data_IF_625106529023
#
_entry.id   IF_625106529023
#
_cell.length_a   1.000
_cell.length_b   1.000
_cell.length_c   1.000
_cell.angle_alpha   90.00
_cell.angle_beta   90.00
_cell.angle_gamma   90.00
#
_symmetry.space_group_name_H-M   'P 1'
#
loop_
_entity.id
_entity.type
_entity.pdbx_description
1 polymer ?
#
# COMPACT_ATOMS: atom_id res chain seq x y z
N UNK A 1 27.42 -30.46 13.86
CA UNK A 1 26.67 -29.25 14.57
C UNK A 1 25.20 -28.60 13.51
N UNK A 2 24.11 -28.61 14.01
CA UNK A 2 23.00 -28.45 13.37
C UNK A 2 23.02 -27.04 12.95
N UNK A 3 22.90 -26.60 11.80
CA UNK A 3 22.59 -25.54 11.77
C UNK A 3 21.40 -24.74 10.73
N UNK A 4 20.58 -25.11 11.62
CA UNK A 4 19.10 -24.45 11.18
C UNK A 4 18.05 -24.22 12.51
N UNK A 5 18.18 -22.61 12.60
CA UNK A 5 16.83 -22.16 13.52
C UNK A 5 17.23 -20.62 13.70
N UNK A 6 18.34 -19.69 13.37
CA UNK A 6 17.89 -18.63 13.34
C UNK A 6 17.38 -17.51 12.65
N UNK A 7 16.91 -18.04 11.25
CA UNK A 7 16.22 -17.46 10.16
C UNK A 7 15.00 -16.83 10.34
N UNK A 8 14.03 -17.50 11.16
CA UNK A 8 12.82 -17.12 11.48
C UNK A 8 12.29 -15.55 11.97
N UNK A 9 13.15 -15.11 13.01
CA UNK A 9 12.95 -13.98 14.07
C UNK A 9 13.24 -13.11 13.44
N UNK A 10 14.38 -12.44 12.44
CA UNK A 10 14.74 -11.79 12.10
C UNK A 10 13.73 -11.17 10.31
N UNK A 11 12.98 -11.99 10.66
CA UNK A 11 12.37 -11.76 9.15
C UNK A 11 10.81 -11.55 9.67
N UNK A 12 10.45 -11.98 11.18
CA UNK A 12 9.49 -11.20 11.27
C UNK A 12 9.72 -9.72 12.03
N UNK A 13 10.46 -9.61 12.58
CA UNK A 13 10.99 -8.61 13.04
C UNK A 13 10.95 -7.61 11.98
N UNK A 14 11.48 -7.93 11.01
CA UNK A 14 11.82 -6.64 9.63
C UNK A 14 10.30 -6.90 8.95
N UNK A 15 9.39 -7.45 8.99
CA UNK A 15 8.00 -7.81 8.49
C UNK A 15 7.40 -6.38 9.53
N UNK A 16 6.80 -6.45 10.32
CA UNK A 16 6.70 -5.65 11.43
C UNK A 16 7.59 -4.22 11.05
N UNK A 17 8.69 -4.14 10.87
CA UNK A 17 9.24 -3.27 10.84
C UNK A 17 8.80 -2.47 9.48
N UNK A 18 8.59 -3.10 8.59
CA UNK A 18 7.89 -2.65 7.52
C UNK A 18 6.57 -2.08 7.60
N UNK A 19 5.65 -3.14 8.17
CA UNK A 19 3.89 -2.45 8.58
C UNK A 19 3.96 -1.41 9.37
N UNK A 20 5.02 -0.97 10.28
CA UNK A 20 5.13 0.18 10.84
C UNK A 20 5.36 1.62 9.90
N UNK A 21 6.01 1.19 8.95
CA UNK A 21 6.82 2.18 7.83
C UNK A 21 5.19 2.97 7.27
N UNK A 22 4.86 1.61 7.07
CA UNK A 22 3.96 1.92 6.02
C UNK A 22 2.40 2.30 6.71
N UNK A 23 2.27 2.21 7.74
CA UNK A 23 1.63 3.43 8.95
C UNK A 23 1.69 4.63 8.93
N UNK A 24 3.75 4.77 9.34
CA UNK A 24 4.15 6.04 9.36
C UNK A 24 3.91 6.72 8.20
N UNK A 25 4.09 5.66 6.72
CA UNK A 25 3.60 6.49 5.30
C UNK A 25 2.07 6.84 5.37
N UNK A 26 1.22 6.58 5.18
CA UNK A 26 -0.19 6.87 5.24
C UNK A 26 -0.61 8.14 6.30
N UNK A 27 0.16 7.83 7.82
CA UNK A 27 -0.45 8.94 8.65
C UNK A 27 0.52 10.57 7.99
N UNK A 28 1.48 10.22 8.12
CA UNK A 28 2.13 11.56 7.49
C UNK A 28 1.83 12.10 6.20
N UNK A 29 0.90 10.97 4.85
CA UNK A 29 0.65 11.75 3.55
C UNK A 29 -0.63 11.98 3.82
N UNK A 30 -1.37 11.97 4.91
CA UNK A 30 -3.25 12.03 4.88
C UNK A 30 -2.98 13.47 4.69
N UNK A 31 -2.22 14.41 6.13
CA UNK A 31 -2.61 15.86 6.09
C UNK A 31 -1.73 16.57 5.29
N UNK A 32 -0.64 15.99 4.21
CA UNK A 32 -0.21 16.76 3.25
C UNK A 32 -1.11 16.84 1.83
N UNK A 33 -2.13 16.26 2.00
CA UNK A 33 -3.53 15.75 1.14
C UNK A 33 -2.46 15.07 0.05
N UNK A 34 -1.67 13.89 0.09
CA UNK A 34 -0.36 13.35 -1.14
C UNK A 34 -1.15 11.95 -1.02
N UNK A 35 -2.85 11.16 -0.43
CA UNK A 35 -3.25 10.11 -0.57
C UNK A 35 -4.28 10.82 -1.45
N UNK A 36 -4.86 9.32 -2.51
CA UNK A 36 -6.18 9.34 -2.80
C UNK A 36 -6.83 8.20 -2.61
N UNK A 37 -7.94 7.79 -2.05
CA UNK A 37 -8.26 6.79 -1.30
C UNK A 37 -9.51 6.67 -2.00
N UNK A 38 -9.74 5.12 -2.71
CA UNK A 38 -10.55 4.51 -3.84
C UNK A 38 -10.48 4.05 -5.23
N UNK A 39 -10.95 2.88 -5.43
CA UNK A 39 -10.75 2.52 -6.61
C UNK A 39 -10.79 3.15 -7.79
N UNK A 40 -11.80 3.46 -8.23
CA UNK A 40 -11.97 4.60 -9.33
C UNK A 40 -11.36 5.70 -9.35
N UNK A 41 -11.01 6.40 -8.23
CA UNK A 41 -10.31 7.48 -8.06
C UNK A 41 -8.82 7.54 -7.93
N UNK A 42 -8.12 6.38 -7.65
CA UNK A 42 -6.76 5.63 -8.16
C UNK A 42 -6.79 5.16 -9.68
N UNK A 43 -7.42 4.90 -10.39
CA UNK A 43 -7.18 4.45 -11.41
C UNK A 43 -7.32 6.18 -12.40
N UNK A 44 -8.35 6.84 -11.76
CA UNK A 44 -8.29 7.86 -12.39
C UNK A 44 -7.02 8.97 -12.31
N UNK A 45 -6.17 8.90 -11.70
CA UNK A 45 -4.95 9.05 -11.01
C UNK A 45 -4.00 9.06 -11.52
N UNK A 46 -3.81 7.79 -11.72
CA UNK A 46 -2.44 6.67 -12.60
C UNK A 46 -3.32 7.31 -13.64
N UNK A 47 -4.17 7.20 -14.76
CA UNK A 47 -4.36 7.74 -15.70
C UNK A 47 -4.02 8.96 -16.34
N UNK A 48 -3.82 9.78 -15.11
CA UNK A 48 -3.88 11.60 -15.58
C UNK A 48 -2.03 11.56 -14.87
N UNK A 49 -1.44 11.12 -14.27
CA UNK A 49 -0.19 11.67 -13.68
C UNK A 49 0.49 10.63 -13.14
N UNK A 50 0.83 9.36 -13.61
CA UNK A 50 1.01 8.24 -13.21
C UNK A 50 2.36 8.66 -12.59
N UNK A 51 3.84 9.19 -13.17
CA UNK A 51 5.21 9.39 -12.29
C UNK A 51 4.84 10.08 -10.86
N UNK A 52 3.93 11.01 -11.06
CA UNK A 52 3.18 11.64 -9.91
C UNK A 52 3.32 10.40 -8.16
N UNK A 53 3.12 9.21 -8.82
CA UNK A 53 2.74 8.24 -8.25
C UNK A 53 3.61 7.39 -7.38
N UNK A 54 3.81 7.12 -5.97
CA UNK A 54 5.34 6.20 -5.63
C UNK A 54 4.86 4.91 -4.96
N UNK A 55 3.73 4.74 -4.09
CA UNK A 55 2.78 3.62 -3.88
C UNK A 55 1.61 3.82 -4.34
N UNK A 56 1.38 2.26 -4.44
CA UNK A 56 0.18 2.12 -5.04
C UNK A 56 -0.44 0.91 -3.79
N UNK A 57 -1.56 1.06 -2.73
CA UNK A 57 -2.14 -0.21 -1.85
C UNK A 57 -3.69 -0.48 -2.60
N UNK A 58 -3.49 -2.14 -2.42
CA UNK A 58 -4.59 -2.66 -2.51
C UNK A 58 -5.03 -3.45 -1.38
N UNK A 59 -6.72 -3.17 -0.77
CA UNK A 59 -6.46 -3.67 0.31
C UNK A 59 -8.00 -4.39 0.13
N UNK A 60 -8.17 -5.49 0.64
CA UNK A 60 -9.14 -6.83 0.50
C UNK A 60 -9.46 -7.34 1.60
N UNK A 61 -10.94 -7.60 1.99
CA UNK A 61 -11.42 -8.35 2.88
C UNK A 61 -11.79 -9.71 2.69
N UNK A 62 -12.15 -11.12 3.29
CA UNK A 62 -12.78 -12.14 2.68
C UNK A 62 -14.54 -12.34 1.87
N UNK A 63 -15.10 -11.03 2.05
CA UNK A 63 -16.13 -10.77 1.23
C UNK A 63 -15.91 -9.87 -0.04
N UNK A 64 -15.22 -9.49 -0.05
CA UNK A 64 -14.40 -8.84 -1.17
C UNK A 64 -13.74 -9.68 -2.70
N UNK A 65 -13.29 -11.17 -2.28
CA UNK A 65 -13.26 -11.82 -2.98
C UNK A 65 -14.05 -12.40 -3.93
N UNK A 66 -15.22 -12.43 -3.65
CA UNK A 66 -16.25 -12.83 -4.47
C UNK A 66 -17.11 -11.77 -5.23
N UNK A 67 -16.50 -10.01 -4.93
CA UNK A 67 -16.58 -9.65 -5.78
C UNK A 67 -16.08 -9.52 -7.14
N UNK A 68 -16.38 -9.92 -8.28
CA UNK A 68 -15.87 -10.10 -9.51
C UNK A 68 -15.14 -8.87 -10.01
N UNK A 69 -16.44 -7.85 -10.26
CA UNK A 69 -15.71 -6.21 -10.46
C UNK A 69 -14.63 -6.08 -9.59
N UNK A 70 -14.75 -6.05 -8.52
CA UNK A 70 -13.47 -5.92 -7.95
C UNK A 70 -12.05 -5.87 -8.13
N UNK A 71 -12.06 -7.40 -8.40
CA UNK A 71 -11.57 -8.16 -8.50
C UNK A 71 -10.54 -8.23 -10.19
N UNK A 72 -11.40 -8.02 -10.98
CA UNK A 72 -11.28 -7.06 -11.93
C UNK A 72 -10.33 -5.78 -12.06
N UNK A 73 -11.09 -4.92 -11.48
CA UNK A 73 -10.01 -3.01 -11.07
C UNK A 73 -8.96 -3.45 -9.91
N UNK A 74 -8.81 -4.26 -9.83
CA UNK A 74 -6.76 -4.79 -8.50
C UNK A 74 -6.39 -5.28 -10.05
N UNK A 75 -6.58 -6.31 -10.79
CA UNK A 75 -6.17 -6.73 -11.90
C UNK A 75 -5.42 -5.87 -12.82
N UNK A 76 -5.91 -4.62 -13.00
CA UNK A 76 -5.69 -3.69 -14.14
C UNK A 76 -4.61 -2.40 -13.38
N UNK A 77 -5.34 -2.29 -12.02
CA UNK A 77 -4.53 -1.59 -11.62
C UNK A 77 -3.28 -2.12 -11.24
N UNK A 78 -2.53 -3.09 -11.03
CA UNK A 78 -1.92 -4.01 -10.76
C UNK A 78 -1.13 -4.37 -12.02
N UNK A 79 -1.64 -4.14 -12.53
CA UNK A 79 -0.71 -4.51 -14.39
C UNK A 79 -0.35 -3.44 -14.86
N UNK A 80 -1.29 -2.08 -14.32
CA UNK A 80 -0.68 -0.58 -14.85
C UNK A 80 0.60 -0.60 -13.88
N UNK A 81 0.32 -0.65 -12.89
CA UNK A 81 1.10 -0.34 -11.77
C UNK A 81 2.73 -1.38 -11.96
N UNK A 82 2.75 -1.94 -12.84
CA UNK A 82 3.79 -3.06 -12.81
C UNK A 82 4.36 -2.71 -14.12
N UNK A 83 3.33 -1.94 -14.94
CA UNK A 83 4.52 -1.62 -16.22
C UNK A 83 4.98 -0.52 -16.44
N UNK A 84 4.71 0.87 -15.07
CA UNK A 84 5.19 1.90 -14.72
C UNK A 84 6.10 1.80 -13.77
N UNK A 85 6.44 0.68 -13.09
CA UNK A 85 7.10 0.91 -12.00
C UNK A 85 6.73 1.47 -10.97
N UNK A 86 5.64 1.57 -10.49
CA UNK A 86 5.01 1.83 -9.43
C UNK A 86 4.97 0.78 -8.52
N UNK A 87 5.20 0.95 -7.15
CA UNK A 87 5.35 0.16 -6.06
C UNK A 87 3.95 0.10 -5.34
N UNK A 88 3.48 -1.29 -5.94
CA UNK A 88 2.38 -1.59 -5.36
C UNK A 88 2.25 -2.80 -4.43
N UNK A 89 1.58 -3.07 -3.16
CA UNK A 89 1.65 -3.98 -1.96
C UNK A 89 0.08 -4.24 -1.59
N UNK A 90 -0.39 -5.78 -1.21
CA UNK A 90 -1.14 -5.75 -0.95
C UNK A 90 -1.28 -5.67 0.85
N UNK A 91 -2.36 -5.23 1.67
CA UNK A 91 -2.76 -4.87 2.67
C UNK A 91 -3.89 -5.60 3.37
N UNK A 92 -3.49 -6.51 4.50
CA UNK A 92 -5.01 -7.41 5.36
C UNK A 92 -4.60 -6.04 6.38
N UNK A 93 -6.18 -6.35 7.06
CA UNK A 93 -6.16 -5.46 7.99
C UNK A 93 -6.91 -3.77 7.65
N UNK A 94 -8.23 -4.28 6.73
CA UNK A 94 -9.28 -3.09 6.64
C UNK A 94 -9.65 -2.00 7.59
N UNK A 95 -9.49 -2.49 8.95
CA UNK A 95 -10.20 -2.38 9.76
C UNK A 95 -9.12 -1.59 10.62
N UNK A 96 -7.82 -1.78 10.44
CA UNK A 96 -6.36 -0.98 11.06
C UNK A 96 -5.94 0.20 10.24
N UNK A 97 -6.59 -0.07 8.59
CA UNK A 97 -6.57 0.97 7.30
C UNK A 97 -7.84 1.82 7.46
N UNK A 98 -8.85 1.82 7.99
CA UNK A 98 -9.87 2.67 8.10
C UNK A 98 -9.40 3.80 9.09
N UNK A 99 -9.19 3.12 10.47
CA UNK A 99 -8.63 3.83 11.51
C UNK A 99 -7.49 4.80 11.16
N UNK A 100 -6.26 4.51 10.53
CA UNK A 100 -5.48 4.99 9.86
C UNK A 100 -6.17 6.01 9.02
N UNK A 101 -6.92 6.45 7.95
CA UNK A 101 -7.49 6.85 6.86
C UNK A 101 -8.76 7.68 7.55
N UNK A 102 -9.00 7.84 8.85
CA UNK A 102 -10.15 7.71 9.68
C UNK A 102 -10.35 9.91 9.32
N UNK A 103 -9.04 10.18 8.97
CA UNK A 103 -8.88 11.86 8.17
C UNK A 103 -9.68 12.11 6.72
N UNK A 104 -9.32 11.08 6.66
CA UNK A 104 -9.84 11.83 5.37
C UNK A 104 -11.94 11.57 4.98
N UNK A 105 -12.00 11.12 6.26
CA UNK A 105 -13.84 11.21 5.73
C UNK A 105 -14.28 12.54 5.28
N UNK A 106 -14.92 12.81 4.08
CA UNK A 106 -15.74 13.71 4.01
C UNK A 106 -17.29 13.24 3.18
N UNK A 107 -18.31 13.80 4.25
CA UNK A 107 -19.28 13.17 4.09
C UNK A 107 -19.71 12.06 4.68
N UNK A 108 -21.12 11.43 5.25
CA UNK A 108 -21.50 10.12 5.69
C UNK A 108 -21.70 8.81 5.67
N UNK A 109 -20.66 8.94 3.71
CA UNK A 109 -20.69 7.66 3.25
C UNK A 109 -19.64 6.95 3.54
N UNK A 110 -19.71 5.31 3.57
CA UNK A 110 -18.26 4.53 3.47
C UNK A 110 -17.64 4.68 2.30
N UNK A 111 -16.33 5.17 3.02
CA UNK A 111 -15.05 5.11 2.05
C UNK A 111 -14.69 4.00 1.53
N UNK A 112 -14.27 4.14 0.03
CA UNK A 112 -13.99 2.97 -0.44
C UNK A 112 -12.53 2.91 -0.55
N UNK A 113 -12.36 2.30 0.87
CA UNK A 113 -10.34 1.68 1.00
C UNK A 113 -10.46 0.54 0.54
N UNK A 114 -10.57 0.40 -0.80
CA UNK A 114 -9.91 -0.78 -1.23
C UNK A 114 -8.61 -0.43 -2.42
N UNK A 115 -8.52 0.56 -2.88
CA UNK A 115 -6.98 1.39 -3.22
C UNK A 115 -6.39 2.61 -2.56
N UNK A 116 -5.82 2.74 -2.16
CA UNK A 116 -5.11 3.91 -1.76
C UNK A 116 -3.99 4.20 -2.76
N UNK A 117 -3.45 5.54 -3.17
CA UNK A 117 -2.20 5.58 -3.82
C UNK A 117 -1.65 6.75 -2.84
N UNK A 118 -0.24 6.79 -3.04
CA UNK A 118 0.64 8.14 -2.17
C UNK A 118 1.39 8.69 -3.29
N UNK A 119 1.03 10.03 -3.26
CA UNK A 119 1.60 10.64 -4.50
C UNK A 119 2.61 11.77 -3.96
N UNK A 120 3.59 12.07 -4.71
CA UNK A 120 4.49 12.90 -3.82
C UNK A 120 4.09 14.29 -4.07
N UNK A 121 4.62 15.02 -3.04
CA UNK A 121 4.09 16.27 -2.69
C UNK A 121 4.71 17.10 -3.63
N UNK A 122 3.48 18.38 -4.04
CA UNK A 122 4.37 18.99 -5.05
C UNK A 122 5.85 20.03 -5.21
N UNK A 123 6.35 20.07 -3.83
CA UNK A 123 7.47 20.98 -3.72
C UNK A 123 8.82 20.32 -3.17
N UNK A 124 8.41 19.24 -3.27
CA UNK A 124 9.84 18.43 -3.09
C UNK A 124 9.47 17.04 -3.33
N UNK A 125 11.47 16.14 -3.59
CA UNK A 125 11.48 14.74 -3.40
C UNK A 125 11.22 14.31 -2.29
N UNK A 126 9.54 13.56 -1.71
CA UNK A 126 9.38 13.19 -0.73
C UNK A 126 10.61 12.12 -0.02
N UNK A 127 11.10 12.42 0.89
CA UNK A 127 12.62 11.99 1.64
C UNK A 127 12.31 11.48 2.64
N UNK A 128 11.14 10.70 2.94
CA UNK A 128 10.51 10.08 4.02
C UNK A 128 11.40 8.39 4.26
N UNK A 129 11.97 8.19 5.55
CA UNK A 129 12.87 7.20 5.44
C UNK A 129 11.77 5.64 5.58
N UNK A 130 10.38 6.49 6.16
CA UNK A 130 9.22 5.19 6.15
C UNK A 130 9.06 4.93 4.85
N UNK A 131 9.01 5.67 3.80
CA UNK A 131 9.03 5.14 2.49
C UNK A 131 9.71 4.77 1.40
N UNK A 132 10.28 5.40 1.60
CA UNK A 132 12.19 4.27 1.69
C UNK A 132 11.89 2.69 1.49
N UNK A 133 11.64 3.05 3.36
CA UNK A 133 12.03 1.37 3.60
C UNK A 133 10.91 0.53 2.87
N UNK A 134 9.38 1.11 3.20
CA UNK A 134 8.39 0.38 2.13
C UNK A 134 8.87 0.13 0.51
N UNK A 135 9.81 1.08 -0.13
CA UNK A 135 9.77 1.16 -1.78
C UNK A 135 10.98 0.00 -1.47
N UNK A 136 11.60 -0.36 -0.69
CA UNK A 136 13.08 -1.23 -0.59
C UNK A 136 12.28 -2.91 -0.56
N UNK A 137 11.43 -2.96 0.57
CA UNK A 137 10.53 -4.31 0.93
C UNK A 137 9.82 -4.41 -0.52
N UNK A 138 9.02 -3.22 -1.63
CA UNK A 138 8.63 -3.54 -2.45
C UNK A 138 9.62 -4.17 -3.78
N UNK A 139 10.49 -3.64 -3.78
CA UNK A 139 11.57 -3.98 -4.55
C UNK A 139 12.29 -5.19 -4.36
N UNK A 140 12.23 -5.75 -2.99
CA UNK A 140 13.22 -6.69 -2.33
C UNK A 140 12.39 -8.03 -3.26
N UNK A 141 11.01 -7.71 -2.85
CA UNK A 141 10.10 -8.48 -2.85
C UNK A 141 9.89 -8.86 -4.89
N UNK A 142 10.20 -8.09 -5.56
CA UNK A 142 10.13 -8.00 -6.67
C UNK A 142 11.55 -8.97 -7.01
N UNK A 143 12.16 -9.09 -6.73
CA UNK A 143 13.47 -9.49 -6.84
C UNK A 143 13.14 -11.16 -6.46
N UNK A 144 12.11 -11.56 -5.87
CA UNK A 144 11.89 -12.59 -5.18
C UNK A 144 10.71 -13.38 -6.06
N UNK A 145 10.41 -12.65 -7.05
CA UNK A 145 9.38 -13.10 -8.03
C UNK A 145 7.64 -12.64 -7.39
N UNK A 146 7.93 -12.19 -6.11
CA UNK A 146 6.93 -11.37 -5.72
C UNK A 146 6.12 -9.79 -6.00
N UNK A 147 5.62 -9.57 -6.98
CA UNK A 147 5.36 -8.73 -7.48
C UNK A 147 4.51 -8.03 -7.03
N UNK A 148 3.38 -8.39 -6.41
CA UNK A 148 2.61 -7.79 -4.76
C UNK A 148 2.65 -8.32 -3.91
N UNK A 149 3.81 -8.06 -2.84
CA UNK A 149 3.67 -8.25 -1.89
C UNK A 149 2.60 -8.14 -0.84
N UNK A 150 2.70 -9.03 0.06
CA UNK A 150 1.00 -8.73 1.62
C UNK A 150 2.15 -8.27 2.49
N UNK A 151 1.67 -7.29 3.16
CA UNK A 151 1.68 -6.49 4.33
C UNK A 151 0.38 -6.73 5.41
N UNK A 152 0.78 -7.38 6.71
CA UNK A 152 -0.35 -7.17 7.37
C UNK A 152 -0.12 -6.52 8.41
N UNK A 153 -1.40 -5.11 8.61
CA UNK A 153 -1.16 -3.87 9.97
C UNK A 153 -0.91 -4.79 10.75
N UNK A 154 -0.23 -4.38 12.02
CA UNK A 154 -0.90 -4.57 13.66
C UNK A 154 -1.77 -4.20 14.15
N UNK A 155 -2.52 -5.26 14.39
CA UNK A 155 -3.09 -5.59 15.65
C UNK A 155 -2.73 -5.10 16.75
N UNK A 156 -3.60 -3.56 17.27
CA UNK A 156 -3.20 -3.15 18.63
C UNK A 156 -3.60 -3.75 20.11
#
# INVERSE_FOLDING_TARGET
MTFEELSGDHSAERMESVAKALEEVLSSALPQGCITVGVYEAAKSLNVDPDNVVLCLLATDEEDVKDVALQIHFTLIQAFCCENDINILRVNNMWRLAEILEGVKQGGEPMDLHCILVTNPQSSTWKDPALSKVNGFCRDSRCLDQWVPVINLPER
#
